data_IF_629182050683
#
_entry.id   IF_629182050683
#
_cell.length_a   1.000
_cell.length_b   1.000
_cell.length_c   1.000
_cell.angle_alpha   90.00
_cell.angle_beta   90.00
_cell.angle_gamma   90.00
#
_symmetry.space_group_name_H-M   'P 1'
#
loop_
_entity.id
_entity.type
_entity.pdbx_description
1 polymer ?
#
# COMPACT_ATOMS: atom_id res chain seq x y z
N UNK A 1 10.44 3.30 11.21
CA UNK A 1 9.70 4.43 11.21
C UNK A 1 8.71 4.66 11.93
N UNK A 2 7.77 4.71 12.08
CA UNK A 2 6.66 4.49 12.62
C UNK A 2 6.29 3.86 13.66
N UNK A 3 6.86 2.04 13.59
CA UNK A 3 6.30 1.13 14.64
C UNK A 3 7.46 1.18 15.66
N UNK A 4 8.46 2.01 14.86
CA UNK A 4 10.05 2.00 15.72
C UNK A 4 9.83 2.98 16.83
N UNK A 5 8.96 4.00 16.48
CA UNK A 5 8.31 5.09 17.22
C UNK A 5 9.46 6.44 16.82
N UNK A 6 10.45 6.78 15.59
CA UNK A 6 11.04 7.57 15.34
C UNK A 6 10.11 9.02 14.77
N UNK A 7 8.84 8.37 14.78
CA UNK A 7 7.51 9.06 14.20
C UNK A 7 6.17 9.27 14.77
N UNK A 8 5.83 10.04 15.92
CA UNK A 8 4.31 10.12 16.39
C UNK A 8 3.25 9.45 15.73
N UNK A 9 3.53 10.57 14.67
CA UNK A 9 2.15 10.08 13.58
C UNK A 9 2.02 10.23 12.33
N UNK A 10 1.51 9.34 11.11
CA UNK A 10 1.85 9.66 9.64
C UNK A 10 1.72 10.84 9.42
N UNK A 11 0.86 11.69 9.91
CA UNK A 11 1.05 13.85 9.32
C UNK A 11 3.03 14.11 9.84
N UNK A 12 3.27 13.68 10.82
CA UNK A 12 4.66 13.94 11.48
C UNK A 12 5.58 13.32 10.24
N UNK A 13 5.28 11.93 9.82
CA UNK A 13 6.40 11.31 8.57
C UNK A 13 5.75 11.87 7.22
N UNK A 14 4.67 12.80 7.24
CA UNK A 14 4.16 12.67 5.92
C UNK A 14 5.27 14.51 5.52
N UNK A 15 4.92 15.43 6.77
CA UNK A 15 5.53 16.28 6.63
C UNK A 15 7.20 16.02 6.14
N UNK A 16 7.95 15.21 6.90
CA UNK A 16 9.26 14.86 6.91
C UNK A 16 9.65 14.41 5.19
N UNK A 17 8.60 13.67 5.20
CA UNK A 17 8.90 12.80 3.51
C UNK A 17 8.57 14.53 2.34
N UNK A 18 8.09 15.53 2.76
CA UNK A 18 7.38 16.11 2.17
C UNK A 18 6.23 15.77 1.34
N UNK A 19 5.23 15.22 1.36
CA UNK A 19 4.06 14.61 1.01
C UNK A 19 2.60 14.79 1.48
N UNK A 20 1.82 15.05 1.06
CA UNK A 20 0.39 15.07 1.84
C UNK A 20 0.30 14.01 2.80
N UNK A 21 -0.41 14.46 3.81
CA UNK A 21 -0.82 12.88 4.24
C UNK A 21 -1.63 11.55 4.32
N UNK A 22 -2.95 12.09 2.96
CA UNK A 22 -3.48 11.48 2.51
C UNK A 22 -2.69 10.45 1.40
N UNK A 23 -1.99 10.99 0.82
CA UNK A 23 -0.55 10.24 -0.01
C UNK A 23 -0.11 9.44 1.04
N UNK A 24 0.70 9.74 2.14
CA UNK A 24 1.18 8.77 2.80
C UNK A 24 0.43 7.97 3.26
N UNK A 25 -0.73 8.20 3.75
CA UNK A 25 -1.76 6.74 4.07
C UNK A 25 -2.08 5.96 2.86
N UNK A 26 -1.70 6.65 1.74
CA UNK A 26 -1.83 5.56 0.16
C UNK A 26 -1.13 4.56 0.65
N UNK A 27 0.11 5.36 0.60
CA UNK A 27 1.67 4.39 0.45
C UNK A 27 1.60 3.49 1.56
N UNK A 28 1.03 3.86 2.90
CA UNK A 28 1.32 2.86 4.08
C UNK A 28 -0.07 1.58 3.54
N UNK A 29 -0.55 2.25 3.17
CA UNK A 29 -1.69 1.00 2.69
C UNK A 29 -1.65 0.09 2.28
N UNK A 30 -0.50 0.32 0.88
CA UNK A 30 0.26 -0.85 0.24
C UNK A 30 1.00 -1.97 1.23
N UNK A 31 1.71 -1.68 2.56
CA UNK A 31 1.77 -2.77 3.58
C UNK A 31 1.29 -3.55 3.64
N UNK A 32 -0.56 -3.50 3.16
CA UNK A 32 -1.29 -4.54 3.96
C UNK A 32 -1.81 -5.45 2.87
N UNK A 33 -0.57 -5.57 1.60
CA UNK A 33 -0.95 -5.89 0.55
C UNK A 33 -1.02 -7.64 0.78
N UNK A 34 -1.61 -8.87 -0.22
CA UNK A 34 -1.26 -10.01 0.47
C UNK A 34 0.03 -10.09 -0.13
N UNK A 35 0.77 -11.34 0.62
CA UNK A 35 2.23 -11.47 -0.04
C UNK A 35 1.99 -11.83 -1.56
N UNK A 36 1.03 -13.10 -1.96
CA UNK A 36 1.36 -13.24 -3.20
C UNK A 36 1.01 -11.98 -4.46
N UNK A 37 0.35 -11.27 -4.18
CA UNK A 37 0.37 -9.80 -4.80
C UNK A 37 1.83 -9.42 -4.80
N UNK A 38 2.19 -8.67 -3.67
CA UNK A 38 3.80 -8.69 -3.72
C UNK A 38 4.89 -9.34 -4.56
N UNK A 39 4.91 -10.65 -4.37
CA UNK A 39 5.79 -11.69 -5.38
C UNK A 39 5.13 -11.39 -6.45
N UNK A 40 3.82 -11.42 -7.51
CA UNK A 40 3.15 -11.47 -8.71
C UNK A 40 4.17 -9.90 -9.11
N UNK A 41 4.00 -9.26 -8.70
CA UNK A 41 4.40 -7.08 -8.73
C UNK A 41 6.25 -7.35 -9.17
N UNK A 42 6.52 -7.67 -7.77
CA UNK A 42 8.26 -8.17 -8.05
C UNK A 42 8.82 -9.05 -9.26
N UNK A 43 7.72 -9.92 -9.12
CA UNK A 43 8.08 -11.26 -10.93
C UNK A 43 7.64 -10.04 -11.83
N UNK A 44 7.28 -9.25 -12.09
CA UNK A 44 6.61 -8.52 -13.16
C UNK A 44 5.29 -9.34 -13.77
N UNK A 45 5.03 -10.47 -12.99
CA UNK A 45 3.59 -11.37 -13.30
C UNK A 45 2.82 -10.72 -12.51
N UNK A 46 2.05 -9.31 -12.43
CA UNK A 46 0.64 -9.26 -11.96
C UNK A 46 -0.25 -8.90 -12.80
N UNK A 47 -1.45 -9.08 -12.17
CA UNK A 47 -2.21 -8.69 -13.46
C UNK A 47 -2.61 -7.60 -13.82
N UNK A 48 -3.04 -7.19 -15.17
CA UNK A 48 -3.26 -6.10 -15.90
C UNK A 48 -4.26 -4.96 -14.99
N UNK A 49 -5.11 -5.33 -13.96
CA UNK A 49 -5.67 -4.79 -12.98
C UNK A 49 -4.74 -4.14 -11.62
N UNK A 50 -3.55 -4.93 -10.92
CA UNK A 50 -2.81 -4.66 -10.36
C UNK A 50 -2.06 -3.23 -11.16
N UNK A 51 -2.53 -2.30 -11.09
CA UNK A 51 -1.64 -1.19 -11.55
C UNK A 51 -1.47 0.25 -10.19
N UNK A 52 -0.29 0.74 -10.42
CA UNK A 52 -0.26 1.77 -9.22
C UNK A 52 -1.29 2.24 -9.15
N UNK A 53 -2.09 2.97 -9.97
CA UNK A 53 -3.31 3.56 -9.48
C UNK A 53 -4.02 2.78 -8.93
N UNK A 54 -4.73 1.52 -9.04
CA UNK A 54 -5.37 1.00 -8.54
C UNK A 54 -5.33 0.23 -7.37
N UNK A 55 -4.02 0.06 -7.05
CA UNK A 55 -3.40 0.02 -5.74
C UNK A 55 -3.46 1.29 -4.33
N UNK A 56 -3.18 2.11 -4.73
CA UNK A 56 -3.53 3.29 -4.49
C UNK A 56 -4.74 3.67 -3.97
N UNK A 57 -6.15 3.33 -4.85
CA UNK A 57 -7.29 3.26 -4.44
C UNK A 57 -7.57 2.41 -3.00
N UNK A 58 -8.97 2.70 -2.47
CA UNK A 58 -9.27 1.84 -0.78
C UNK A 58 -8.99 0.48 -1.79
N UNK A 59 -8.72 -0.48 -1.18
CA UNK A 59 -8.63 -2.19 -1.51
C UNK A 59 -9.06 -3.02 -0.04
N UNK A 60 -9.31 -4.00 0.01
CA UNK A 60 -9.78 -5.09 0.64
C UNK A 60 -8.95 -5.14 1.63
N UNK A 61 -8.87 -5.39 2.90
CA UNK A 61 -7.36 -5.42 3.63
C UNK A 61 -7.55 -7.00 3.93
N UNK A 62 -8.30 -7.69 3.70
CA UNK A 62 -8.17 -9.13 3.76
C UNK A 62 -7.92 -10.03 2.97
N UNK A 63 -7.15 -10.61 2.55
CA UNK A 63 -6.30 -11.37 1.62
C UNK A 63 -6.66 -11.88 0.46
N UNK A 64 -7.68 -12.94 1.22
CA UNK A 64 -9.22 -13.71 0.50
C UNK A 64 -9.38 -12.32 -0.44
N UNK A 65 -10.27 -11.11 0.30
CA UNK A 65 -10.90 -10.49 -0.91
C UNK A 65 -9.80 -9.76 -1.80
N UNK A 66 -8.86 -9.47 -1.45
CA UNK A 66 -7.83 -9.33 -2.46
C UNK A 66 -7.61 -10.14 -3.37
N UNK A 67 -7.35 -11.19 -3.65
CA UNK A 67 -7.05 -11.66 -4.42
C UNK A 67 -8.83 -11.98 -5.62
N UNK A 68 -9.86 -11.82 -5.33
CA UNK A 68 -11.03 -11.19 -6.17
C UNK A 68 -11.06 -9.91 -6.49
N UNK A 69 -10.51 -9.37 -6.14
CA UNK A 69 -10.69 -7.84 -6.72
C UNK A 69 -9.99 -7.22 -7.57
N UNK A 70 -8.15 -7.93 -6.93
CA UNK A 70 -6.76 -7.57 -7.90
C UNK A 70 -6.48 -8.81 -8.42
N UNK A 71 -7.20 -9.80 -8.76
CA UNK A 71 -6.79 -11.14 -9.87
C UNK A 71 -7.08 -10.20 -11.34
#
# INVERSE_FOLDING_TARGET
>A
MLESGEFATIAELAEREGIASSYMTRVLRLTLLAPEIVEAILDGKQGPEVTLVHVLEPFPTGWEAQKLDLS
#
